data_IF_293859181890
#
_entry.id   IF_293859181890
#
_cell.length_a   1.000
_cell.length_b   1.000
_cell.length_c   1.000
_cell.angle_alpha   90.00
_cell.angle_beta   90.00
_cell.angle_gamma   90.00
#
_symmetry.space_group_name_H-M   'P 1'
#
loop_
_entity.id
_entity.type
_entity.pdbx_description
1 polymer ?
#
# COMPACT_ATOMS: atom_id res chain seq x y z
N UNK A 1 -3.49 7.10 -4.96
CA UNK A 1 -2.68 5.71 -5.86
C UNK A 1 -1.26 4.96 -4.59
N UNK A 2 -1.04 3.84 -4.34
CA UNK A 2 -1.15 3.33 -3.45
C UNK A 2 0.40 2.49 -4.03
N UNK A 3 1.43 2.16 -3.90
CA UNK A 3 2.17 1.38 -4.80
C UNK A 3 3.06 0.71 -3.57
N UNK A 4 4.31 -0.16 -3.78
CA UNK A 4 4.73 -0.65 -2.58
C UNK A 4 6.71 -0.61 -3.25
N UNK A 5 7.25 -0.04 -1.80
CA UNK A 5 8.41 0.67 -2.68
C UNK A 5 9.81 -0.76 -3.97
N UNK A 6 9.44 -1.67 -3.00
CA UNK A 6 10.18 -2.61 -3.70
C UNK A 6 9.50 -2.74 -5.69
N UNK A 7 8.96 -2.16 -5.96
CA UNK A 7 8.56 -1.82 -7.32
C UNK A 7 9.49 -0.90 -8.01
N UNK A 8 10.36 0.03 -7.02
CA UNK A 8 11.10 0.73 -7.70
C UNK A 8 13.14 0.54 -6.91
N UNK A 9 12.63 -0.50 -5.87
CA UNK A 9 14.20 -0.99 -4.88
C UNK A 9 14.29 -1.84 -5.47
N UNK A 10 13.43 -2.80 -5.96
CA UNK A 10 14.13 -4.75 -6.18
C UNK A 10 14.14 -4.95 -4.47
N UNK A 11 15.10 -5.83 -4.60
CA UNK A 11 15.30 -6.91 -3.25
C UNK A 11 16.29 -6.00 -2.09
N UNK A 12 15.60 -6.00 -1.14
CA UNK A 12 16.68 -4.98 0.10
C UNK A 12 17.87 -5.17 0.09
N UNK A 13 18.51 -5.94 -0.81
CA UNK A 13 19.71 -6.04 -1.06
C UNK A 13 20.75 -4.79 -2.00
N UNK A 14 19.54 -4.84 -2.95
CA UNK A 14 19.82 -3.73 -4.24
C UNK A 14 20.38 -2.35 -3.97
N UNK A 15 21.68 -2.00 -4.72
CA UNK A 15 21.93 -0.83 -4.07
C UNK A 15 20.68 -0.23 -4.64
N UNK A 16 19.71 0.16 -5.08
CA UNK A 16 18.64 1.09 -5.59
C UNK A 16 18.15 0.99 -4.16
N UNK A 17 17.71 -0.23 -3.83
CA UNK A 17 16.77 -0.45 -2.33
C UNK A 17 17.60 0.49 -1.26
N UNK A 18 18.80 -0.04 -0.83
CA UNK A 18 19.68 0.79 0.47
C UNK A 18 20.03 1.77 -0.03
N UNK A 19 20.08 2.76 -0.99
CA UNK A 19 20.90 3.86 -1.03
C UNK A 19 19.72 5.22 -1.57
N UNK A 20 18.42 4.65 -1.77
CA UNK A 20 17.32 5.50 -2.35
C UNK A 20 16.05 5.58 -1.60
N UNK A 21 15.85 3.97 -1.46
CA UNK A 21 14.18 3.63 -0.85
C UNK A 21 14.67 3.83 0.87
N UNK A 22 15.62 2.76 0.95
CA UNK A 22 15.63 2.69 2.37
C UNK A 22 15.70 3.60 3.24
N UNK A 23 16.26 4.52 3.09
CA UNK A 23 16.76 5.68 3.54
C UNK A 23 14.77 7.11 3.91
N UNK A 24 14.24 6.82 2.68
CA UNK A 24 12.95 7.43 2.73
C UNK A 24 12.03 6.79 3.71
N UNK A 25 12.02 4.66 3.52
CA UNK A 25 11.16 4.36 3.71
C UNK A 25 11.55 3.94 5.51
N UNK A 26 12.24 4.27 6.05
CA UNK A 26 13.09 4.04 7.43
C UNK A 26 12.88 5.63 7.87
N UNK A 27 12.81 6.67 7.85
CA UNK A 27 12.63 8.23 7.81
C UNK A 27 11.71 8.12 8.69
N UNK A 28 11.22 8.31 9.80
CA UNK A 28 10.62 8.68 10.90
C UNK A 28 10.33 9.99 11.13
N UNK A 29 11.01 11.08 10.79
CA UNK A 29 11.49 11.77 10.84
C UNK A 29 10.44 13.41 10.09
N UNK A 30 10.26 12.35 8.43
CA UNK A 30 9.52 12.85 7.68
C UNK A 30 8.36 11.91 7.09
N UNK A 31 7.25 11.66 8.09
CA UNK A 31 6.02 10.61 7.83
C UNK A 31 5.35 10.86 6.85
N UNK A 32 5.50 12.27 6.27
CA UNK A 32 4.61 12.32 4.97
C UNK A 32 5.45 13.66 4.61
N UNK A 33 5.47 13.32 3.25
CA UNK A 33 5.41 14.77 2.19
C UNK A 33 4.72 15.66 1.61
N UNK A 34 4.46 17.00 2.08
CA UNK A 34 3.26 17.76 1.10
C UNK A 34 3.86 18.57 -0.13
N UNK A 35 3.68 18.50 -1.09
CA UNK A 35 3.96 18.52 -2.48
C UNK A 35 2.71 19.78 -2.72
N UNK A 36 3.56 20.36 -3.36
CA UNK A 36 3.11 22.12 -3.79
C UNK A 36 3.07 22.18 -5.22
N UNK A 37 2.25 22.94 -6.32
CA UNK A 37 2.78 22.66 -7.71
C UNK A 37 3.66 24.28 -7.95
N UNK A 38 3.78 25.18 -6.64
CA UNK A 38 4.37 26.24 -6.91
C UNK A 38 5.82 25.92 -6.99
N UNK A 39 6.62 24.76 -6.86
CA UNK A 39 7.88 24.82 -6.07
C UNK A 39 8.23 24.09 -7.50
N UNK A 40 9.06 24.06 -8.73
CA UNK A 40 9.33 23.14 -9.74
C UNK A 40 9.52 21.51 -9.57
N UNK A 41 10.24 21.81 -8.39
CA UNK A 41 10.71 20.14 -8.06
C UNK A 41 9.50 19.29 -7.90
N UNK A 42 8.83 20.15 -7.12
CA UNK A 42 7.62 19.67 -6.99
C UNK A 42 6.70 19.54 -7.45
N UNK A 43 6.40 20.63 -8.34
CA UNK A 43 5.71 19.86 -9.56
C UNK A 43 6.29 18.90 -10.66
N UNK A 44 7.50 18.54 -10.77
CA UNK A 44 7.74 17.58 -11.41
C UNK A 44 7.37 15.84 -10.94
N UNK A 45 7.76 16.35 -9.24
CA UNK A 45 6.66 14.96 -8.42
C UNK A 45 5.78 14.68 -8.72
N UNK A 46 4.59 15.93 -8.78
CA UNK A 46 3.42 16.03 -8.78
C UNK A 46 3.24 15.07 -10.56
N UNK A 47 3.78 15.92 -11.07
CA UNK A 47 3.64 15.13 -12.44
C UNK A 47 4.51 13.80 -13.25
N UNK A 48 5.09 12.99 -12.14
CA UNK A 48 5.59 11.89 -12.64
C UNK A 48 4.41 10.63 -11.44
N UNK A 49 3.86 11.19 -10.51
CA UNK A 49 2.29 10.56 -10.22
C UNK A 49 1.23 10.44 -11.13
N UNK A 50 0.95 11.70 -11.88
CA UNK A 50 -0.01 11.80 -12.79
C UNK A 50 -0.11 10.78 -13.88
N UNK A 51 1.65 10.55 -14.44
CA UNK A 51 1.86 9.89 -15.44
C UNK A 51 1.64 8.73 -15.33
N UNK A 52 2.35 7.94 -13.66
CA UNK A 52 2.06 6.74 -13.25
C UNK A 52 0.30 6.36 -13.23
N UNK A 53 0.11 7.30 -12.60
CA UNK A 53 -1.57 6.71 -13.17
C UNK A 53 -2.41 6.64 -13.91
N UNK A 54 -2.05 7.21 -15.22
CA UNK A 54 -2.35 7.75 -16.45
C UNK A 54 -2.17 6.15 -16.94
N UNK A 55 -0.90 5.91 -16.63
CA UNK A 55 0.12 4.41 -17.64
C UNK A 55 -0.64 3.32 -17.05
N UNK A 56 -1.46 3.17 -15.31
CA UNK A 56 -1.77 2.18 -14.70
C UNK A 56 -3.69 2.25 -16.16
N UNK A 57 -3.80 3.08 -15.94
CA UNK A 57 -5.44 3.93 -16.51
C UNK A 57 -5.12 2.90 -18.05
N UNK A 58 -4.26 3.15 -18.69
CA UNK A 58 -4.22 3.23 -20.17
C UNK A 58 -3.81 1.47 -20.87
N UNK A 59 -3.16 0.59 -19.56
CA UNK A 59 -2.94 -0.43 -19.42
C UNK A 59 -1.95 -1.33 -21.16
N UNK A 60 -1.47 -0.27 -21.61
CA UNK A 60 -0.88 -0.38 -22.64
C UNK A 60 0.59 -1.17 -22.76
N UNK A 61 0.89 -1.98 -23.59
CA UNK A 61 2.04 -2.53 -23.28
C UNK A 61 3.64 -2.40 -23.09
N UNK A 62 3.82 -2.54 -22.06
CA UNK A 62 4.94 -2.02 -21.67
C UNK A 62 4.56 -0.61 -19.90
N UNK A 63 3.58 -1.01 -19.73
CA UNK A 63 2.88 0.06 -18.60
C UNK A 63 3.92 0.02 -17.34
N UNK A 64 4.34 -1.10 -17.31
CA UNK A 64 4.47 -1.29 -15.77
C UNK A 64 6.09 -0.79 -15.84
N UNK A 65 6.87 -1.27 -16.85
CA UNK A 65 8.17 -0.18 -16.93
C UNK A 65 8.02 1.05 -16.65
N UNK A 66 7.12 1.78 -17.66
CA UNK A 66 6.85 3.35 -17.33
C UNK A 66 6.27 3.47 -15.92
N UNK A 67 5.53 2.67 -15.53
CA UNK A 67 5.26 3.22 -14.04
C UNK A 67 6.70 2.94 -12.87
N UNK A 68 7.52 1.93 -13.48
CA UNK A 68 8.72 1.87 -12.75
C UNK A 68 9.89 3.05 -13.00
N UNK A 69 9.73 3.41 -13.93
CA UNK A 69 10.84 4.76 -14.83
C UNK A 69 10.27 6.14 -13.98
N UNK A 70 8.99 6.22 -13.72
CA UNK A 70 8.17 7.47 -13.89
C UNK A 70 8.36 7.11 -11.71
N UNK A 71 8.01 6.38 -11.10
CA UNK A 71 8.08 6.38 -9.68
C UNK A 71 9.69 6.29 -9.24
N UNK A 72 10.68 6.20 -9.96
CA UNK A 72 12.00 5.79 -10.08
C UNK A 72 12.27 7.60 -9.83
N UNK A 73 11.87 8.40 -10.91
CA UNK A 73 12.03 9.64 -10.74
C UNK A 73 11.65 9.87 -9.60
N UNK A 74 9.89 10.01 -9.18
CA UNK A 74 9.48 10.75 -7.85
C UNK A 74 10.61 9.90 -6.93
N UNK A 75 11.13 8.87 -6.69
CA UNK A 75 11.61 8.47 -5.47
C UNK A 75 13.16 9.61 -5.72
N UNK A 76 13.55 9.44 -6.58
CA UNK A 76 14.86 10.76 -6.61
C UNK A 76 14.51 12.02 -6.70
N UNK A 77 13.73 12.46 -6.97
CA UNK A 77 13.15 13.77 -6.70
C UNK A 77 13.05 13.93 -4.97
N UNK A 78 12.20 13.19 -4.39
CA UNK A 78 11.91 13.52 -2.76
C UNK A 78 13.54 12.92 -2.22
N UNK A 79 14.62 12.18 -2.59
CA UNK A 79 15.55 12.28 -2.30
C UNK A 79 16.49 13.64 -2.25
N UNK A 80 16.74 13.84 -3.57
CA UNK A 80 17.70 14.86 -3.76
C UNK A 80 16.75 16.64 -3.17
N UNK A 81 15.73 16.35 -2.68
CA UNK A 81 15.25 17.70 -2.36
C UNK A 81 14.95 17.64 -0.85
N UNK A 82 15.54 16.66 -0.07
CA UNK A 82 15.30 15.74 1.01
C UNK A 82 15.21 17.38 2.44
N UNK A 83 16.44 17.20 2.13
CA UNK A 83 16.45 18.70 2.98
C UNK A 83 15.69 19.90 3.42
N UNK A 84 14.75 20.50 2.12
CA UNK A 84 13.73 21.45 1.67
C UNK A 84 12.92 21.09 2.35
N UNK A 85 12.33 19.58 2.15
CA UNK A 85 11.54 19.03 2.76
C UNK A 85 10.98 18.54 4.38
N UNK A 86 12.20 18.90 5.04
CA UNK A 86 12.34 18.57 6.83
C UNK A 86 11.43 20.36 7.03
N UNK A 87 9.89 19.53 6.98
CA UNK A 87 9.86 20.69 8.25
C UNK A 87 9.89 19.92 9.32
N UNK A 88 10.49 20.09 10.00
CA UNK A 88 9.99 19.57 11.70
C UNK A 88 8.77 19.00 12.18
N UNK A 89 8.20 17.63 11.82
CA UNK A 89 7.35 17.17 12.39
C UNK A 89 6.87 17.49 13.89
N UNK A 90 5.84 17.62 14.18
CA UNK A 90 5.65 17.94 15.69
C UNK A 90 6.15 16.38 16.36
N UNK A 91 6.21 16.36 17.68
CA UNK A 91 6.69 15.29 18.25
C UNK A 91 5.01 14.02 17.93
N UNK A 92 3.99 14.74 18.12
CA UNK A 92 2.92 14.20 17.88
C UNK A 92 2.91 13.61 16.45
N UNK A 93 3.01 13.70 15.49
CA UNK A 93 3.51 13.35 13.90
C UNK A 93 4.46 12.05 13.87
N UNK A 94 5.17 12.18 14.97
CA UNK A 94 6.33 11.17 14.76
C UNK A 94 6.04 10.24 15.37
N UNK A 95 5.26 10.83 16.62
CA UNK A 95 4.51 9.38 17.38
C UNK A 95 3.43 8.23 16.60
N UNK A 96 2.51 9.44 16.32
CA UNK A 96 1.42 8.92 15.22
C UNK A 96 2.15 7.71 14.13
N UNK A 97 2.76 8.34 13.01
CA UNK A 97 3.25 7.56 12.39
C UNK A 97 4.45 6.05 12.81
N UNK A 98 4.58 6.08 14.01
CA UNK A 98 5.38 5.00 14.64
C UNK A 98 4.27 3.92 15.12
N UNK A 99 2.79 4.62 15.96
CA UNK A 99 1.90 3.82 16.01
C UNK A 99 1.47 3.29 14.61
N UNK A 100 0.78 4.10 13.16
CA UNK A 100 0.78 3.36 12.16
C UNK A 100 1.46 2.24 11.75
N UNK A 101 2.64 2.57 11.88
CA UNK A 101 3.53 1.43 11.03
C UNK A 101 3.61 0.03 12.21
N UNK A 102 3.37 0.16 13.29
CA UNK A 102 2.78 -1.07 14.19
C UNK A 102 1.83 -1.73 14.27
N UNK A 103 0.88 -0.31 13.76
CA UNK A 103 -0.78 -1.41 13.81
C UNK A 103 -0.65 -2.18 12.31
N UNK A 104 0.14 -1.27 10.83
CA UNK A 104 -0.27 -2.19 9.77
C UNK A 104 0.65 -3.22 9.99
N UNK A 105 1.65 -3.58 10.07
CA UNK A 105 2.73 -4.29 10.50
C UNK A 105 1.71 -5.88 11.62
N UNK A 106 0.83 -4.88 12.43
CA UNK A 106 0.57 -6.11 13.35
C UNK A 106 -0.83 -7.11 12.17
N UNK A 107 -1.50 -6.03 11.66
CA UNK A 107 -2.64 -6.48 9.92
C UNK A 107 -1.63 -6.92 9.59
N UNK A 108 -0.76 -6.90 8.77
CA UNK A 108 -0.05 -7.33 7.94
C UNK A 108 0.47 -8.72 7.99
N UNK A 109 0.58 -9.21 9.17
CA UNK A 109 0.91 -10.72 9.87
C UNK A 109 -0.12 -11.30 10.32
N UNK A 110 -0.94 -10.61 11.12
CA UNK A 110 -2.51 -11.61 11.56
C UNK A 110 -3.87 -11.06 10.54
N UNK A 111 -3.53 -10.77 9.19
CA UNK A 111 -4.32 -10.82 8.14
C UNK A 111 -5.74 -11.71 7.96
N UNK A 112 -5.20 -13.05 8.38
CA UNK A 112 -5.86 -14.35 8.22
C UNK A 112 -6.90 -14.82 9.75
N UNK A 113 -6.20 -13.60 10.62
CA UNK A 113 -6.96 -14.06 11.78
C UNK A 113 -8.31 -13.26 12.42
N UNK A 114 -9.20 -13.76 13.15
CA UNK A 114 -10.12 -12.28 13.46
C UNK A 114 -9.64 -11.24 13.96
N UNK A 115 -9.44 -10.23 13.34
CA UNK A 115 -8.85 -9.15 13.80
C UNK A 115 -10.33 -8.03 14.04
N UNK A 116 -10.19 -7.77 14.66
CA UNK A 116 -11.04 -6.59 14.96
C UNK A 116 -10.28 -4.96 15.52
N UNK A 117 -10.83 -3.65 15.84
CA UNK A 117 -10.25 -2.67 15.80
C UNK A 117 -9.41 -2.85 16.90
N UNK A 118 -9.87 -3.21 18.16
CA UNK A 118 -9.13 -2.93 19.73
C UNK A 118 -8.33 -4.02 19.80
N UNK A 119 -7.72 -5.05 18.84
CA UNK A 119 -6.94 -5.67 18.95
C UNK A 119 -5.67 -5.06 18.33
N UNK A 120 -6.27 -4.12 16.72
CA UNK A 120 -5.39 -3.55 16.30
C UNK A 120 -4.91 -2.38 16.89
N UNK A 121 -5.65 -1.51 18.00
CA UNK A 121 -5.04 -0.33 18.86
C UNK A 121 -4.18 -0.89 19.72
N UNK A 122 -4.02 -2.12 20.46
CA UNK A 122 -3.49 -2.62 21.63
C UNK A 122 -2.16 -3.13 21.16
N UNK A 123 -1.90 -3.40 20.08
CA UNK A 123 -0.61 -3.59 19.10
C UNK A 123 0.45 -2.54 19.57
N UNK A 124 -0.12 -1.21 19.23
CA UNK A 124 0.46 0.23 19.01
C UNK A 124 0.03 0.52 21.21
N UNK A 125 -0.34 -0.10 22.00
CA UNK A 125 -1.10 0.35 23.33
C UNK A 125 -1.47 1.91 23.30
N UNK A 126 -2.96 1.87 22.05
CA UNK A 126 -3.45 2.74 22.22
C UNK A 126 -4.82 2.53 22.39
N UNK A 127 -5.59 4.03 22.62
CA UNK A 127 -7.30 3.09 22.83
C UNK A 127 -7.90 3.32 21.24
N UNK A 128 -8.59 2.59 21.29
CA UNK A 128 -9.51 2.56 19.98
C UNK A 128 -9.96 3.67 19.31
N UNK A 129 -9.76 4.93 19.88
CA UNK A 129 -10.43 6.73 19.22
C UNK A 129 -9.13 7.01 19.15
N UNK A 130 -8.08 6.29 19.81
CA UNK A 130 -6.98 6.88 18.65
C UNK A 130 -6.36 6.32 17.60
N UNK A 131 -6.64 5.03 17.81
CA UNK A 131 -6.63 3.95 16.52
C UNK A 131 -7.45 5.02 15.53
N UNK A 132 -8.37 4.35 15.54
CA UNK A 132 -9.49 5.36 14.59
C UNK A 132 -8.63 6.48 14.09
N UNK A 133 -8.51 7.46 14.86
CA UNK A 133 -8.05 9.19 14.60
C UNK A 133 -6.28 8.69 13.58
N UNK A 134 -5.61 7.73 14.40
CA UNK A 134 -4.63 7.85 13.35
C UNK A 134 -4.21 7.50 12.30
N UNK A 135 -5.43 6.44 11.89
CA UNK A 135 -6.09 5.55 10.74
C UNK A 135 -6.18 6.77 9.83
N UNK A 136 -6.95 7.88 10.55
CA UNK A 136 -7.68 8.37 9.45
C UNK A 136 -6.84 9.84 8.92
N UNK A 137 -5.91 10.35 9.86
CA UNK A 137 -5.36 11.24 9.64
C UNK A 137 -4.07 10.88 8.83
N UNK A 138 -3.83 10.06 8.63
CA UNK A 138 -2.33 9.03 8.16
C UNK A 138 -2.58 8.72 6.80
N UNK A 139 -3.73 8.01 6.79
CA UNK A 139 -4.44 6.84 5.86
C UNK A 139 -5.22 7.00 5.17
N UNK A 140 -6.45 7.98 5.44
CA UNK A 140 -7.05 8.30 5.05
C UNK A 140 -8.47 7.66 5.28
N UNK A 141 -8.34 6.12 6.10
CA UNK A 141 -8.98 5.34 6.19
C UNK A 141 -9.42 4.51 7.70
N UNK A 142 -10.26 3.54 7.52
CA UNK A 142 -10.38 2.76 8.96
C UNK A 142 -9.68 1.43 8.98
N UNK A 143 -9.10 1.42 10.50
CA UNK A 143 -8.54 -0.01 10.63
C UNK A 143 -8.99 -1.31 9.96
N UNK A 144 -10.18 -1.43 9.77
CA UNK A 144 -11.29 -2.55 9.47
C UNK A 144 -11.35 -1.95 7.97
N UNK A 145 -11.23 -1.06 7.15
CA UNK A 145 -11.53 -1.24 6.15
C UNK A 145 -9.94 -1.21 5.46
N UNK A 146 -9.19 -0.66 6.07
CA UNK A 146 -7.75 -1.44 5.71
C UNK A 146 -7.43 -2.94 5.59
N UNK A 147 -7.87 -3.34 6.38
CA UNK A 147 -7.99 -4.87 6.55
C UNK A 147 -8.75 -5.54 5.64
N UNK A 148 -9.78 -5.06 4.87
CA UNK A 148 -10.83 -5.86 4.34
C UNK A 148 -9.96 -5.42 2.97
N UNK A 149 -9.62 -4.47 2.53
CA UNK A 149 -8.49 -4.17 1.73
C UNK A 149 -7.41 -5.25 1.23
N UNK A 150 -6.53 -5.28 2.53
CA UNK A 150 -5.26 -6.18 2.40
C UNK A 150 -5.35 -7.50 1.91
N UNK A 151 -6.57 -7.90 2.54
CA UNK A 151 -7.32 -9.18 2.71
C UNK A 151 -7.70 -9.31 1.13
N UNK A 152 -8.24 -9.11 0.55
CA UNK A 152 -8.62 -9.11 -0.65
C UNK A 152 -7.20 -8.51 -2.16
N UNK A 153 -6.03 -8.05 -1.36
CA UNK A 153 -5.12 -7.78 -2.28
C UNK A 153 -4.46 -9.16 -2.07
N UNK A 154 -3.96 -9.68 -0.77
CA UNK A 154 -3.79 -11.06 -0.88
C UNK A 154 -4.29 -12.19 -1.47
N UNK A 155 -5.93 -12.14 -1.36
CA UNK A 155 -6.57 -13.67 -2.45
C UNK A 155 -6.60 -13.24 -3.80
N UNK A 156 -6.54 -12.17 -3.84
CA UNK A 156 -5.93 -11.63 -5.78
C UNK A 156 -4.50 -12.54 -6.19
N UNK A 157 -3.34 -11.94 -5.31
CA UNK A 157 -2.00 -12.96 -5.67
C UNK A 157 -2.50 -14.43 -5.12
N UNK A 158 -3.49 -14.77 -4.27
CA UNK A 158 -3.19 -16.36 -4.43
C UNK A 158 -3.78 -16.82 -5.19
N UNK A 159 -4.96 -16.07 -6.19
CA UNK A 159 -5.61 -16.46 -7.33
C UNK A 159 -4.85 -16.66 -8.55
N UNK A 160 -3.86 -16.08 -8.18
CA UNK A 160 -2.74 -16.06 -9.67
C UNK A 160 -1.83 -16.87 -9.69
N UNK A 161 -1.32 -16.71 -8.38
CA UNK A 161 0.32 -17.79 -7.77
C UNK A 161 0.00 -19.29 -8.10
N UNK A 162 -1.19 -19.33 -7.16
CA UNK A 162 -1.34 -20.93 -6.73
C UNK A 162 -2.54 -21.59 -7.58
N UNK A 163 -2.99 -22.98 -7.34
CA UNK A 163 -3.62 -23.62 -7.55
C UNK A 163 -4.65 -24.05 -6.61
N UNK A 164 -4.92 -23.63 -5.19
CA UNK A 164 -5.58 -23.87 -4.20
C UNK A 164 -7.09 -23.50 -4.74
N UNK A 165 -8.25 -23.85 -4.21
CA UNK A 165 -9.41 -23.77 -4.34
C UNK A 165 -9.88 -22.16 -3.98
N UNK A 166 -10.62 -21.61 -4.63
CA UNK A 166 -11.43 -20.45 -4.11
C UNK A 166 -12.13 -20.38 -2.93
N UNK A 167 -12.62 -21.83 -2.01
CA UNK A 167 -13.18 -21.35 -1.10
C UNK A 167 -11.60 -21.24 0.23
N UNK A 168 -10.69 -22.37 -0.26
CA UNK A 168 -9.37 -22.47 1.29
C UNK A 168 -8.69 -20.70 1.09
N UNK A 169 -8.84 -20.57 -0.21
CA UNK A 169 -8.44 -18.95 -0.16
C UNK A 169 -9.28 -17.57 0.76
N UNK A 170 -10.39 -17.68 0.61
CA UNK A 170 -10.95 -16.49 1.30
C UNK A 170 -10.73 -17.26 2.75
N UNK A 171 -10.76 -18.42 3.19
CA UNK A 171 -10.58 -19.20 4.59
C UNK A 171 -9.92 -18.58 5.01
N UNK A 172 -8.26 -18.50 4.16
CA UNK A 172 -6.77 -18.16 4.13
C UNK A 172 -6.87 -16.73 4.89
N UNK A 173 -7.55 -16.44 3.81
CA UNK A 173 -7.24 -14.96 3.69
C UNK A 173 -8.68 -13.92 4.43
N UNK A 174 -8.77 -14.89 6.15
CA UNK A 174 -9.61 -14.39 7.08
C UNK A 174 -11.25 -13.76 6.81
N UNK A 175 -12.02 -14.68 5.71
CA UNK A 175 -13.14 -14.65 5.34
C UNK A 175 -13.97 -15.91 5.83
N UNK A 176 -14.70 -15.76 6.68
CA UNK A 176 -15.48 -16.91 7.30
C UNK A 176 -16.81 -16.85 6.39
N UNK A 177 -17.28 -16.14 5.70
CA UNK A 177 -18.36 -16.53 4.70
C UNK A 177 -17.88 -16.36 3.13
N UNK A 178 -17.84 -16.79 2.48
CA UNK A 178 -17.76 -16.94 1.04
C UNK A 178 -18.64 -16.25 0.68
N UNK A 179 -19.87 -15.98 0.21
CA UNK A 179 -21.02 -14.99 -0.06
C UNK A 179 -20.62 -13.80 0.25
N UNK A 180 -20.03 -13.36 1.16
CA UNK A 180 -19.17 -11.95 1.61
C UNK A 180 -18.03 -11.97 0.88
N UNK A 181 -16.95 -12.82 1.18
CA UNK A 181 -15.87 -12.60 0.32
C UNK A 181 -15.73 -12.82 -1.27
N UNK A 182 -16.73 -13.45 -2.01
CA UNK A 182 -17.17 -13.01 -3.52
C UNK A 182 -17.64 -11.51 -3.64
N UNK A 183 -18.48 -11.18 -2.65
CA UNK A 183 -18.81 -9.75 -2.96
C UNK A 183 -18.41 -8.94 -2.55
N UNK A 184 -17.37 -8.46 -1.36
CA UNK A 184 -16.36 -7.66 -1.56
C UNK A 184 -15.53 -7.86 -2.59
N UNK A 185 -14.65 -9.42 -2.72
CA UNK A 185 -13.85 -9.49 -3.87
C UNK A 185 -14.30 -8.66 -5.38
N UNK A 186 -15.65 -8.76 -5.87
CA UNK A 186 -16.55 -8.19 -6.95
C UNK A 186 -16.42 -6.79 -6.84
N UNK A 187 -16.52 -6.21 -6.00
CA UNK A 187 -16.90 -4.50 -5.39
C UNK A 187 -15.64 -3.69 -5.63
N UNK A 188 -14.11 -4.53 -5.45
CA UNK A 188 -12.47 -4.10 -5.28
C UNK A 188 -11.77 -4.31 -6.08
N UNK A 189 -12.27 -5.64 -7.07
CA UNK A 189 -11.88 -6.26 -8.41
C UNK A 189 -12.41 -5.57 -9.48
N UNK A 190 -13.94 -5.20 -9.36
CA UNK A 190 -14.60 -5.26 -10.94
C UNK A 190 -15.10 -6.98 -11.24
N UNK A 191 -14.44 -7.97 -10.53
CA UNK A 191 -14.88 -9.17 -11.19
C UNK A 191 -14.97 -10.19 -10.13
N UNK A 192 -15.83 -11.37 -10.35
CA UNK A 192 -15.90 -12.38 -9.08
C UNK A 192 -14.47 -12.87 -9.44
N UNK A 193 -13.90 -13.94 -8.00
CA UNK A 193 -12.79 -14.60 -7.66
C UNK A 193 -12.42 -15.80 -8.99
N UNK A 194 -13.52 -16.22 -9.32
CA UNK A 194 -13.63 -17.08 -10.26
C UNK A 194 -13.32 -16.37 -11.45
N UNK A 195 -13.72 -15.28 -12.10
CA UNK A 195 -13.66 -14.64 -13.21
C UNK A 195 -12.04 -13.82 -13.23
N UNK A 196 -11.25 -13.98 -11.99
CA UNK A 196 -10.61 -12.61 -11.99
C UNK A 196 -9.19 -14.01 -12.55
N UNK A 197 -9.57 -15.19 -11.80
CA UNK A 197 -8.29 -16.48 -12.19
C UNK A 197 -8.62 -17.11 -13.29
N UNK A 198 -9.76 -16.97 -14.00
CA UNK A 198 -9.99 -17.18 -15.25
C UNK A 198 -9.02 -16.49 -16.75
N UNK A 199 -9.23 -15.10 -16.12
CA UNK A 199 -8.96 -13.78 -16.65
C UNK A 199 -7.02 -13.65 -16.66
N UNK A 200 -6.80 -13.67 -15.80
CA UNK A 200 -4.88 -13.82 -15.13
C UNK A 200 -4.31 -15.63 -16.10
N UNK A 201 -4.98 -16.21 -16.23
CA UNK A 201 -4.36 -17.61 -16.87
C UNK A 201 -4.41 -17.16 -18.44
N UNK A 202 -5.57 -16.53 -19.25
CA UNK A 202 -5.40 -16.12 -20.69
C UNK A 202 -4.39 -15.32 -20.80
N UNK A 203 -4.61 -14.43 -20.04
CA UNK A 203 -3.31 -13.04 -20.43
C UNK A 203 -1.92 -13.77 -19.73
N UNK A 204 -1.48 -14.95 -19.75
CA UNK A 204 -0.36 -15.87 -19.46
C UNK A 204 -0.26 -16.90 -20.20
N UNK A 205 -1.51 -16.85 -21.25
CA UNK A 205 -1.39 -18.36 -22.21
C UNK A 205 -0.86 -17.38 -23.76
#
# INVERSE_FOLDING_TARGET
MCFHPRLVGGSPESTIWQKYVQPLVDDLTTPYVRLSPSNPWQQQALDAIEDTWQACVMDVPGYELRIRNRLSEFIWLLNSNRETVKAKPSEKAIRDAERIKIMLNHIHVHYGEDLDTAAIAQSANISVSECLRCFHNTIHTTPIQYLKQYRIQRAARLLTSTHMKIVDIGLQCGFQEMSYFSKIFRQSMGCTPREYRANERRARE
#
